data_IF_672901977318
#
_entry.id   IF_672901977318
#
_cell.length_a   1.000
_cell.length_b   1.000
_cell.length_c   1.000
_cell.angle_alpha   90.00
_cell.angle_beta   90.00
_cell.angle_gamma   90.00
#
_symmetry.space_group_name_H-M   'P 1'
#
loop_
_entity.id
_entity.type
_entity.pdbx_description
1 polymer ?
#
# COMPACT_ATOMS: atom_id res chain seq x y z
N UNK A 1 14.92 16.05 -31.66
CA UNK A 1 14.82 17.40 -30.74
C UNK A 1 13.85 18.38 -31.38
N UNK A 2 13.31 18.88 -30.59
CA UNK A 2 12.07 20.37 -30.93
C UNK A 2 13.48 21.57 -30.71
N UNK A 3 13.15 22.17 -31.92
CA UNK A 3 13.68 23.34 -31.77
C UNK A 3 13.28 24.62 -32.13
N UNK A 4 12.68 25.48 -31.38
CA UNK A 4 12.53 26.42 -31.00
C UNK A 4 12.81 27.99 -31.99
N UNK A 5 12.23 28.99 -32.74
CA UNK A 5 12.91 29.60 -33.88
C UNK A 5 14.26 30.41 -32.90
N UNK A 6 13.45 30.92 -31.45
CA UNK A 6 14.39 31.08 -30.82
C UNK A 6 16.12 30.25 -30.71
N UNK A 7 15.98 29.40 -30.62
CA UNK A 7 17.35 28.42 -30.74
C UNK A 7 17.70 28.07 -31.28
N UNK A 8 16.87 28.28 -32.71
CA UNK A 8 17.61 28.00 -34.41
C UNK A 8 18.64 28.93 -34.29
N UNK A 9 18.42 30.33 -33.83
CA UNK A 9 19.26 31.74 -33.97
C UNK A 9 20.23 32.32 -32.77
N UNK A 10 20.08 31.23 -31.85
CA UNK A 10 21.35 31.13 -31.00
C UNK A 10 22.33 29.80 -31.16
N UNK A 11 23.58 30.93 -31.09
CA UNK A 11 25.02 30.25 -31.63
C UNK A 11 25.18 29.68 -30.19
N UNK A 12 25.02 29.66 -28.96
CA UNK A 12 24.80 28.88 -27.50
C UNK A 12 23.56 27.77 -27.58
N UNK A 13 24.40 26.57 -27.54
CA UNK A 13 23.16 25.73 -27.07
C UNK A 13 22.71 25.56 -25.78
N UNK A 14 22.00 26.07 -25.59
CA UNK A 14 21.65 26.02 -24.02
C UNK A 14 20.89 23.77 -23.31
N UNK A 15 21.51 23.30 -22.57
CA UNK A 15 21.32 21.63 -22.74
C UNK A 15 19.51 21.92 -21.55
N UNK A 16 19.57 23.02 -21.39
CA UNK A 16 17.99 22.88 -20.25
C UNK A 16 16.90 22.93 -21.10
N UNK A 17 17.00 23.61 -22.01
CA UNK A 17 16.15 24.26 -23.63
C UNK A 17 15.81 23.39 -24.12
N UNK A 18 16.47 22.34 -24.72
CA UNK A 18 16.77 21.49 -26.01
C UNK A 18 16.21 20.19 -25.53
N UNK A 19 14.79 19.88 -24.84
CA UNK A 19 14.56 18.50 -24.96
C UNK A 19 14.08 17.47 -26.23
N UNK A 20 14.57 16.43 -26.28
CA UNK A 20 14.09 15.13 -26.82
C UNK A 20 12.76 14.65 -26.99
N UNK A 21 12.11 14.48 -28.25
CA UNK A 21 10.92 13.89 -27.93
C UNK A 21 10.27 12.76 -27.05
N UNK A 22 11.43 12.10 -26.75
CA UNK A 22 11.75 10.81 -25.94
C UNK A 22 11.31 11.17 -24.87
N UNK A 23 12.35 12.78 -24.25
CA UNK A 23 12.55 12.52 -23.04
C UNK A 23 11.01 13.26 -22.66
N UNK A 24 10.06 14.33 -23.47
CA UNK A 24 8.98 14.71 -23.42
C UNK A 24 7.90 13.48 -22.99
N UNK A 25 8.13 12.50 -23.94
CA UNK A 25 7.44 11.18 -23.37
C UNK A 25 7.45 10.57 -22.13
N UNK A 26 8.51 10.26 -21.95
CA UNK A 26 9.14 9.62 -20.82
C UNK A 26 8.71 10.55 -19.39
N UNK A 27 8.25 11.95 -19.47
CA UNK A 27 7.43 12.77 -18.74
C UNK A 27 6.74 12.52 -18.61
N UNK A 28 5.71 12.34 -20.15
CA UNK A 28 3.88 12.23 -19.93
C UNK A 28 3.47 11.07 -19.43
N UNK A 29 4.85 10.15 -19.64
CA UNK A 29 3.70 8.71 -18.76
C UNK A 29 4.02 9.13 -17.00
N UNK A 30 5.19 9.79 -16.58
CA UNK A 30 5.32 9.73 -15.22
C UNK A 30 4.45 10.80 -14.84
N UNK A 31 4.05 11.63 -15.76
CA UNK A 31 2.69 12.54 -14.94
C UNK A 31 1.62 11.44 -15.58
N UNK A 32 1.37 11.09 -16.07
CA UNK A 32 0.16 10.16 -15.83
C UNK A 32 0.18 8.76 -14.99
N UNK A 33 1.35 8.64 -14.12
CA UNK A 33 1.33 7.99 -12.79
C UNK A 33 0.78 8.44 -11.57
N UNK A 34 0.87 10.07 -11.84
CA UNK A 34 0.44 10.84 -10.54
C UNK A 34 -0.91 10.45 -9.82
N UNK A 35 -1.88 10.48 -10.71
CA UNK A 35 -3.35 10.21 -9.97
C UNK A 35 -3.16 8.76 -9.20
N UNK A 36 -2.34 7.86 -9.58
CA UNK A 36 -2.07 6.49 -9.28
C UNK A 36 -1.48 6.69 -7.60
N UNK A 37 -0.25 7.52 -7.55
CA UNK A 37 0.65 7.18 -7.08
C UNK A 37 -0.06 8.42 -5.65
N UNK A 38 -0.78 9.54 -6.18
CA UNK A 38 -1.81 10.52 -5.10
C UNK A 38 -2.70 9.31 -4.64
N UNK A 39 -3.53 8.32 -5.23
CA UNK A 39 -4.57 7.42 -4.23
C UNK A 39 -3.36 6.51 -3.73
N UNK A 40 -2.55 5.78 -4.18
CA UNK A 40 -1.76 5.05 -3.14
C UNK A 40 -0.99 5.71 -1.53
N UNK A 41 -1.12 6.61 -1.82
CA UNK A 41 -0.63 7.56 -0.42
C UNK A 41 -1.43 7.10 0.65
N UNK A 42 -2.77 6.69 0.23
CA UNK A 42 -3.66 6.33 1.54
C UNK A 42 -3.29 4.46 1.58
N UNK A 43 -3.85 4.12 1.27
CA UNK A 43 -2.66 2.64 0.80
C UNK A 43 -1.22 2.84 1.67
N UNK A 44 -0.67 3.52 1.98
CA UNK A 44 0.78 4.01 2.50
C UNK A 44 -0.17 4.27 4.29
N UNK A 45 -0.47 4.98 4.02
CA UNK A 45 -1.35 5.83 5.96
C UNK A 45 -1.79 4.30 6.39
N UNK A 46 -2.30 3.46 5.95
CA UNK A 46 -3.11 2.19 6.20
C UNK A 46 -1.90 1.16 6.46
N UNK A 47 -1.30 1.20 5.48
CA UNK A 47 0.21 -0.03 6.24
C UNK A 47 0.65 0.34 7.00
N UNK A 48 1.54 1.42 7.48
CA UNK A 48 2.11 2.03 8.61
C UNK A 48 1.66 2.15 9.58
N UNK A 49 -0.22 2.49 9.85
CA UNK A 49 -0.87 2.01 11.04
C UNK A 49 -1.58 0.81 11.50
N UNK A 50 -0.83 -0.63 10.20
CA UNK A 50 -1.48 -1.54 11.15
C UNK A 50 -0.09 -2.45 11.35
N UNK A 51 0.77 -2.02 10.91
CA UNK A 51 2.12 -2.59 11.78
C UNK A 51 2.51 -1.72 13.00
N UNK A 52 2.28 -0.84 13.36
CA UNK A 52 2.22 0.22 14.23
C UNK A 52 1.13 -0.57 15.86
N UNK A 53 0.15 -0.14 15.30
CA UNK A 53 -1.15 -0.09 16.32
C UNK A 53 -1.34 -2.45 16.78
N UNK A 54 -1.04 -3.24 15.40
CA UNK A 54 -0.99 -4.51 15.87
C UNK A 54 0.15 -4.71 17.09
N UNK A 55 1.92 -4.39 16.98
CA UNK A 55 2.59 -3.92 17.47
C UNK A 55 2.29 -3.00 19.37
N UNK A 56 1.63 -2.60 19.09
CA UNK A 56 1.03 -1.98 20.37
C UNK A 56 0.04 -2.78 21.25
N UNK A 57 -1.06 -3.62 20.21
CA UNK A 57 -1.69 -4.74 20.75
C UNK A 57 -1.31 -5.78 21.28
N UNK A 58 -0.10 -6.06 20.18
CA UNK A 58 0.77 -7.19 21.26
C UNK A 58 1.45 -6.88 22.49
N UNK A 59 1.86 -5.40 22.70
CA UNK A 59 2.18 -5.22 24.04
C UNK A 59 1.17 -5.36 25.49
N UNK A 60 0.02 -5.41 25.21
CA UNK A 60 -0.71 -5.71 26.12
C UNK A 60 -1.40 -7.29 26.58
N UNK A 61 -1.17 -7.78 25.38
CA UNK A 61 -1.31 -9.18 25.66
C UNK A 61 -0.09 -10.15 26.53
N UNK A 62 -0.78 -11.47 26.86
CA UNK A 62 0.52 -11.67 28.05
C UNK A 62 1.43 -12.58 26.98
N UNK A 63 2.61 -11.97 26.76
CA UNK A 63 3.76 -12.94 26.10
C UNK A 63 4.47 -13.59 26.43
N UNK A 64 4.22 -14.03 27.70
CA UNK A 64 5.17 -15.38 28.86
C UNK A 64 5.08 -16.79 27.97
N UNK A 65 6.10 -17.15 27.05
CA UNK A 65 6.47 -18.39 26.78
C UNK A 65 7.18 -19.09 28.09
N UNK A 66 6.81 -20.13 28.99
CA UNK A 66 7.21 -20.25 30.01
C UNK A 66 7.84 -19.34 31.26
N UNK A 67 8.77 -19.85 32.28
CA UNK A 67 8.57 -18.73 33.33
C UNK A 67 9.52 -17.70 33.38
N UNK A 68 10.85 -17.65 32.49
CA UNK A 68 11.54 -16.92 31.97
C UNK A 68 11.86 -16.21 30.44
N UNK A 69 10.79 -16.64 29.73
CA UNK A 69 10.97 -16.25 28.52
C UNK A 69 9.85 -15.33 27.79
N UNK A 70 10.27 -13.55 28.35
CA UNK A 70 8.82 -12.82 27.43
C UNK A 70 8.99 -12.27 25.87
N UNK A 71 8.27 -12.55 25.29
CA UNK A 71 8.52 -12.50 23.87
C UNK A 71 8.36 -11.06 23.19
N UNK A 72 8.75 -10.47 22.34
CA UNK A 72 8.75 -9.07 22.07
C UNK A 72 7.41 -8.99 21.20
N UNK A 73 6.77 -7.97 21.43
CA UNK A 73 5.96 -7.74 20.91
C UNK A 73 6.21 -7.52 19.25
N UNK A 74 6.77 -6.31 18.59
CA UNK A 74 7.55 -6.87 17.40
C UNK A 74 7.48 -8.26 16.72
N UNK A 75 7.78 -8.82 17.49
CA UNK A 75 8.27 -10.34 16.96
C UNK A 75 6.72 -11.22 16.53
N UNK A 76 5.31 -10.63 17.09
CA UNK A 76 4.49 -11.01 16.13
C UNK A 76 3.86 -11.01 15.41
N UNK A 77 5.16 -9.63 14.88
CA UNK A 77 5.26 -9.49 13.11
C UNK A 77 5.11 -10.55 12.41
N UNK A 78 5.72 -11.05 12.97
CA UNK A 78 7.05 -12.53 12.37
C UNK A 78 6.24 -13.84 11.93
N UNK A 79 5.03 -13.48 13.00
CA UNK A 79 3.99 -14.23 12.84
C UNK A 79 3.48 -14.18 11.70
N UNK A 80 2.70 -13.29 11.35
CA UNK A 80 2.07 -13.07 10.06
C UNK A 80 2.70 -13.84 8.74
N UNK A 81 3.59 -13.29 8.38
CA UNK A 81 4.97 -14.17 7.27
C UNK A 81 4.98 -15.72 7.49
N UNK A 82 5.28 -16.27 8.55
CA UNK A 82 4.95 -17.89 8.81
C UNK A 82 3.93 -18.25 9.02
N UNK A 83 2.81 -17.60 9.18
CA UNK A 83 1.60 -18.22 8.94
C UNK A 83 1.45 -18.31 7.23
N UNK A 84 1.41 -17.40 6.73
CA UNK A 84 0.97 -16.79 5.47
C UNK A 84 1.74 -18.26 4.47
N UNK A 85 3.22 -18.31 4.98
CA UNK A 85 3.66 -19.63 4.25
C UNK A 85 3.22 -20.78 4.38
N UNK A 86 3.14 -21.02 5.70
CA UNK A 86 2.44 -22.22 6.34
C UNK A 86 0.79 -22.58 5.54
N UNK A 87 0.52 -21.99 5.34
CA UNK A 87 -1.07 -21.38 5.30
C UNK A 87 -0.69 -21.53 3.50
N UNK A 88 -0.06 -21.19 3.00
CA UNK A 88 0.16 -21.50 1.17
C UNK A 88 0.46 -22.65 0.75
N UNK A 89 1.67 -23.45 1.79
CA UNK A 89 1.85 -24.45 1.50
C UNK A 89 1.02 -25.57 1.20
N UNK A 90 0.29 -25.44 2.58
CA UNK A 90 -0.67 -26.19 3.16
C UNK A 90 -1.79 -26.27 2.01
N UNK A 91 -1.90 -25.08 1.13
CA UNK A 91 -3.24 -24.92 0.74
C UNK A 91 -2.72 -25.67 -0.77
N UNK A 92 -1.70 -25.46 -1.21
CA UNK A 92 -0.96 -25.97 -2.55
C UNK A 92 -1.07 -27.69 -2.35
N UNK A 93 -0.12 -28.36 -1.13
CA UNK A 93 0.43 -29.24 -0.95
C UNK A 93 -0.91 -29.94 -0.82
N UNK A 94 -1.79 -29.78 0.10
CA UNK A 94 -2.77 -31.20 0.57
C UNK A 94 -4.25 -30.51 0.06
N UNK A 95 -4.66 -29.42 0.30
CA UNK A 95 -6.09 -28.51 -0.11
C UNK A 95 -6.48 -29.35 -1.68
N UNK A 96 -5.29 -28.31 -2.55
CA UNK A 96 -5.40 -28.38 -3.84
C UNK A 96 -5.57 -30.11 -4.62
N UNK A 97 -4.49 -31.08 -4.19
CA UNK A 97 -4.71 -32.09 -4.62
C UNK A 97 -5.76 -32.78 -3.85
N UNK A 98 -6.38 -32.67 -2.64
CA UNK A 98 -7.52 -33.42 -2.12
C UNK A 98 -8.81 -33.06 -2.88
N UNK A 99 -9.10 -31.47 -3.02
CA UNK A 99 -9.81 -31.09 -3.94
C UNK A 99 -10.10 -31.80 -5.21
N UNK A 100 -8.56 -31.97 -6.03
CA UNK A 100 -8.64 -32.67 -7.38
C UNK A 100 -9.11 -33.77 -7.09
N UNK A 101 -8.89 -34.54 -6.51
CA UNK A 101 -9.20 -36.00 -5.71
C UNK A 101 -11.01 -36.48 -5.32
N UNK A 102 -11.46 -35.69 -4.97
CA UNK A 102 -13.25 -35.44 -5.13
C UNK A 102 -14.01 -35.00 -5.47
N UNK A 103 -13.99 -33.93 -5.91
CA UNK A 103 -14.33 -32.97 -6.85
C UNK A 103 -14.28 -32.43 -8.43
N UNK A 104 -12.61 -33.56 -8.71
CA UNK A 104 -12.66 -32.91 -9.91
C UNK A 104 -12.06 -31.82 -10.57
N UNK A 105 -11.43 -31.45 -11.67
CA UNK A 105 -10.82 -30.67 -11.99
C UNK A 105 -11.49 -29.39 -11.78
N UNK A 106 -12.71 -29.09 -12.30
CA UNK A 106 -13.69 -27.93 -13.01
C UNK A 106 -13.87 -27.82 -11.09
N UNK A 107 -14.44 -28.07 -10.21
CA UNK A 107 -14.45 -27.29 -8.86
C UNK A 107 -13.34 -26.75 -8.19
N UNK A 108 -12.17 -27.18 -8.63
CA UNK A 108 -10.36 -27.10 -7.99
C UNK A 108 -10.99 -25.95 -7.95
N UNK A 109 -10.67 -25.02 -9.44
CA UNK A 109 -10.60 -23.99 -10.26
C UNK A 109 -11.99 -22.86 -9.28
N UNK A 110 -12.97 -22.90 -8.90
CA UNK A 110 -13.40 -22.69 -8.66
C UNK A 110 -13.79 -22.05 -7.13
N UNK A 111 -12.96 -23.25 -6.32
CA UNK A 111 -12.41 -23.29 -5.16
C UNK A 111 -11.29 -22.46 -4.96
N UNK A 112 -10.68 -21.85 -5.34
CA UNK A 112 -9.47 -20.73 -4.94
C UNK A 112 -10.13 -19.65 -4.64
N UNK A 113 -11.17 -18.96 -4.35
CA UNK A 113 -12.21 -18.10 -4.04
C UNK A 113 -12.34 -18.37 -2.88
N UNK A 114 -12.22 -19.38 -1.82
CA UNK A 114 -13.06 -19.33 -0.94
C UNK A 114 -12.47 -19.16 0.89
N UNK A 115 -11.37 -19.16 0.49
CA UNK A 115 -10.68 -19.34 1.86
C UNK A 115 -10.29 -17.68 2.12
N UNK A 116 -11.54 -17.03 2.75
CA UNK A 116 -11.65 -15.52 2.92
C UNK A 116 -10.43 -14.74 3.75
N UNK A 117 -9.78 -15.34 4.80
CA UNK A 117 -8.83 -15.21 5.55
C UNK A 117 -7.13 -15.30 4.73
N UNK A 118 -7.10 -16.49 3.65
CA UNK A 118 -6.24 -16.34 3.08
C UNK A 118 -6.10 -15.46 1.57
N UNK A 119 -7.53 -14.93 0.96
CA UNK A 119 -7.86 -14.38 -0.23
C UNK A 119 -7.40 -13.02 0.32
N UNK A 120 -8.11 -12.28 1.03
CA UNK A 120 -7.49 -11.24 1.84
C UNK A 120 -6.10 -10.82 2.25
N UNK A 121 -5.54 -11.66 2.71
CA UNK A 121 -4.02 -11.18 3.37
C UNK A 121 -3.07 -11.64 1.97
N UNK A 122 -3.53 -12.86 0.91
CA UNK A 122 -2.91 -12.91 -0.31
C UNK A 122 -2.83 -11.56 -1.27
N UNK A 123 -4.13 -11.07 -1.41
CA UNK A 123 -4.83 -9.75 -1.96
C UNK A 123 -3.93 -8.18 -1.53
N UNK A 124 -3.80 -8.74 -0.15
CA UNK A 124 -2.73 -7.47 0.73
C UNK A 124 -1.29 -7.69 0.47
N UNK A 125 -0.57 -8.67 -0.18
CA UNK A 125 0.44 -9.27 -0.83
C UNK A 125 0.92 -8.37 -1.65
N UNK A 126 -0.01 -9.13 -3.27
CA UNK A 126 -0.06 -8.93 -4.14
C UNK A 126 -0.19 -7.12 -4.64
N UNK A 127 -1.11 -6.51 -3.94
CA UNK A 127 -1.16 -5.00 -4.10
C UNK A 127 -0.18 -4.30 -3.51
N UNK A 128 0.83 -4.82 -2.48
CA UNK A 128 2.04 -4.40 -2.47
C UNK A 128 3.14 -4.65 -3.46
N UNK A 129 3.24 -6.14 -3.63
CA UNK A 129 4.29 -6.28 -4.54
C UNK A 129 3.66 -5.89 -6.31
N UNK A 130 2.25 -5.91 -6.28
CA UNK A 130 1.37 -5.39 -7.34
C UNK A 130 2.08 -4.10 -7.74
N UNK A 131 1.97 -3.33 -6.83
CA UNK A 131 1.87 -1.67 -6.83
C UNK A 131 3.24 -1.29 -7.41
N UNK A 132 4.10 -2.06 -6.44
CA UNK A 132 6.01 -1.86 -7.18
C UNK A 132 6.18 -2.01 -7.87
N UNK A 133 5.77 -2.99 -8.28
CA UNK A 133 5.47 -3.59 -10.23
C UNK A 133 5.30 -2.69 -10.97
N UNK A 134 4.12 -2.45 -10.92
CA UNK A 134 3.30 -1.17 -11.48
C UNK A 134 3.70 -0.01 -11.32
N UNK A 135 4.96 0.60 -10.50
CA UNK A 135 5.42 1.42 -10.62
C UNK A 135 6.90 1.47 -11.42
N UNK A 136 7.65 0.30 -11.37
CA UNK A 136 8.24 -0.27 -12.13
C UNK A 136 8.35 -0.40 -13.20
N UNK A 137 7.45 -1.36 -14.16
CA UNK A 137 7.36 -1.58 -15.37
C UNK A 137 6.26 -0.39 -16.03
N UNK A 138 6.03 0.54 -15.31
CA UNK A 138 5.17 1.55 -16.17
C UNK A 138 6.24 2.73 -16.50
N UNK A 139 7.70 2.68 -15.99
CA UNK A 139 8.78 3.38 -16.16
C UNK A 139 9.15 3.41 -17.67
N UNK A 140 9.45 4.19 -17.75
CA UNK A 140 10.83 3.77 -19.41
C UNK A 140 12.27 3.42 -18.53
N UNK A 141 12.73 2.75 -19.34
CA UNK A 141 14.30 1.88 -18.90
C UNK A 141 15.26 3.20 -17.72
N UNK A 142 15.18 4.07 -18.16
CA UNK A 142 16.01 5.44 -18.18
C UNK A 142 15.10 6.00 -16.58
N UNK A 143 14.25 5.96 -15.90
CA UNK A 143 13.55 5.89 -15.19
C UNK A 143 12.89 5.07 -14.22
N UNK A 144 13.61 3.51 -14.74
CA UNK A 144 13.52 2.60 -13.40
C UNK A 144 13.28 2.89 -11.91
N UNK A 145 14.47 3.49 -11.44
CA UNK A 145 14.99 3.74 -10.30
C UNK A 145 13.78 4.93 -9.82
N UNK A 146 13.52 5.65 -10.21
CA UNK A 146 12.15 7.10 -10.16
C UNK A 146 11.11 5.99 -9.87
N UNK A 147 10.74 5.24 -10.55
CA UNK A 147 9.73 4.25 -10.08
C UNK A 147 9.59 3.49 -8.46
N UNK A 148 10.73 2.84 -8.06
CA UNK A 148 11.07 2.67 -7.19
C UNK A 148 11.31 3.78 -6.32
N UNK A 149 11.43 4.53 -6.04
CA UNK A 149 11.94 5.94 -5.50
C UNK A 149 10.29 6.79 -5.17
N UNK A 150 9.38 6.72 -6.04
CA UNK A 150 7.97 7.21 -6.02
C UNK A 150 7.01 5.89 -5.16
N UNK A 151 7.46 4.60 -5.36
CA UNK A 151 6.69 3.71 -4.64
C UNK A 151 7.29 4.14 -2.71
N UNK A 152 8.83 4.10 -3.14
CA UNK A 152 9.61 4.44 -1.54
C UNK A 152 8.56 5.37 -0.93
N UNK A 153 8.33 6.65 -1.71
CA UNK A 153 7.80 7.98 -0.53
C UNK A 153 6.20 7.95 -0.87
N UNK A 154 5.63 6.79 -1.17
CA UNK A 154 3.95 6.53 -1.24
C UNK A 154 4.16 5.89 0.46
N UNK A 155 5.10 5.05 0.82
CA UNK A 155 5.30 4.57 2.10
C UNK A 155 6.07 5.84 3.43
N UNK A 156 6.58 6.59 2.78
CA UNK A 156 7.21 7.70 3.53
C UNK A 156 6.25 8.74 3.91
N UNK A 157 5.56 9.28 2.84
CA UNK A 157 4.24 10.36 2.88
C UNK A 157 3.44 9.84 3.83
N UNK A 158 2.84 8.27 3.55
CA UNK A 158 1.84 7.81 3.92
C UNK A 158 2.25 8.14 5.68
N UNK A 159 3.17 7.43 6.14
CA UNK A 159 4.03 7.93 7.78
C UNK A 159 3.97 9.06 8.23
N UNK A 160 4.09 10.10 7.36
CA UNK A 160 3.71 11.60 8.14
C UNK A 160 2.37 12.05 8.00
N UNK A 161 1.42 11.12 6.93
CA UNK A 161 0.03 11.72 7.00
C UNK A 161 -0.20 10.84 8.48
N UNK A 162 -0.12 9.73 8.28
CA UNK A 162 -0.13 8.94 9.78
C UNK A 162 -0.56 9.33 10.69
N UNK A 163 1.10 10.09 10.96
CA UNK A 163 1.94 10.63 12.64
C UNK A 163 0.52 11.75 12.55
N UNK A 164 0.07 12.97 11.21
CA UNK A 164 -0.55 14.13 11.23
C UNK A 164 -1.92 13.85 11.80
N UNK A 165 -2.75 12.54 11.45
CA UNK A 165 -3.71 11.85 11.84
C UNK A 165 -3.86 11.49 12.92
N UNK A 166 -3.37 11.34 13.58
CA UNK A 166 -3.25 10.86 15.01
C UNK A 166 -3.03 11.65 15.66
N UNK A 167 -2.28 12.97 16.00
CA UNK A 167 -2.09 14.17 16.44
C UNK A 167 -3.25 14.90 16.07
N UNK A 168 -4.18 14.90 15.05
CA UNK A 168 -5.37 15.74 14.71
C UNK A 168 -6.48 14.95 15.82
N UNK A 169 -6.31 13.67 15.71
CA UNK A 169 -7.21 12.85 16.61
C UNK A 169 -7.26 12.79 17.97
N UNK A 170 -5.99 12.85 18.61
CA UNK A 170 -6.24 13.02 19.58
C UNK A 170 -5.78 14.42 20.46
N UNK A 171 -6.12 15.74 19.82
CA UNK A 171 -6.05 17.33 19.86
C UNK A 171 -7.66 17.09 20.15
N UNK A 172 -8.53 16.47 19.13
CA UNK A 172 -9.78 17.16 19.32
C UNK A 172 -10.40 15.78 19.93
N UNK A 173 -9.62 14.83 20.29
CA UNK A 173 -10.27 13.60 21.53
C UNK A 173 -10.56 14.25 22.37
N UNK A 174 -9.18 14.71 22.85
CA UNK A 174 -8.92 15.22 24.35
C UNK A 174 -9.79 16.15 24.24
N UNK A 175 -10.14 17.24 23.88
CA UNK A 175 -11.14 18.14 24.25
C UNK A 175 -12.55 17.89 24.36
N UNK A 176 -12.54 16.24 24.27
CA UNK A 176 -14.08 15.50 24.68
C UNK A 176 -14.11 15.08 25.44
N UNK A 177 -13.31 15.15 26.13
CA UNK A 177 -13.19 14.56 27.77
C UNK A 177 -12.18 12.57 27.51
N UNK A 178 -12.47 11.96 26.56
CA UNK A 178 -11.86 11.07 26.08
C UNK A 178 -10.84 10.70 25.16
N UNK A 179 -10.18 10.20 25.59
CA UNK A 179 -8.64 9.73 24.66
C UNK A 179 -9.16 8.28 24.16
N UNK A 180 -9.41 8.51 22.29
CA UNK A 180 -9.40 7.33 21.97
C UNK A 180 -8.45 6.64 21.87
N UNK A 181 -7.18 7.88 21.37
CA UNK A 181 -5.58 6.64 21.50
C UNK A 181 -5.28 6.77 22.72
N UNK A 182 -5.65 5.63 23.90
CA UNK A 182 -5.04 5.67 25.62
C UNK A 182 -3.58 5.14 25.63
N UNK A 183 -2.83 5.00 26.42
CA UNK A 183 -1.65 4.57 26.87
C UNK A 183 -2.17 2.90 27.27
N UNK A 184 -3.47 2.67 27.63
CA UNK A 184 -3.98 1.14 28.09
C UNK A 184 -4.77 1.11 26.72
N UNK A 185 -4.46 0.05 25.90
CA UNK A 185 -5.79 -0.32 25.01
C UNK A 185 -7.21 -1.11 25.63
N UNK A 186 -6.85 -1.62 26.92
CA UNK A 186 -8.20 -2.10 26.76
C UNK A 186 -9.37 -1.27 27.45
N UNK A 187 -8.97 0.31 27.45
CA UNK A 187 -9.97 1.06 27.78
C UNK A 187 -9.99 2.46 26.64
N UNK A 188 -9.52 1.84 25.43
CA UNK A 188 -8.70 3.12 24.30
C UNK A 188 -10.19 2.43 23.18
N UNK A 189 -10.74 3.44 22.88
CA UNK A 189 -11.38 3.02 21.64
C UNK A 189 -10.91 2.83 20.44
N UNK A 190 -10.47 2.19 19.96
CA UNK A 190 -9.07 1.94 18.69
C UNK A 190 -10.24 2.02 18.15
N UNK A 191 -11.63 1.26 18.37
CA UNK A 191 -12.12 0.75 17.31
C UNK A 191 -13.20 2.09 16.26
N UNK A 192 -12.90 3.28 17.00
CA UNK A 192 -13.52 4.61 16.39
C UNK A 192 -12.61 5.29 15.50
N UNK A 193 -10.86 5.09 15.47
CA UNK A 193 -9.97 5.22 14.85
C UNK A 193 -10.26 3.99 13.56
N UNK A 194 -10.23 3.10 13.20
CA UNK A 194 -10.49 2.38 12.50
C UNK A 194 -11.46 2.50 11.43
N UNK A 195 -13.17 2.90 12.20
CA UNK A 195 -13.84 3.80 11.45
C UNK A 195 -13.59 4.79 10.47
N UNK A 196 -13.10 5.56 11.32
CA UNK A 196 -12.15 6.99 10.64
C UNK A 196 -11.89 6.59 9.50
N UNK A 197 -10.70 5.84 9.72
CA UNK A 197 -9.51 5.53 8.63
C UNK A 197 -10.33 4.46 7.61
N UNK A 198 -10.89 3.57 7.84
CA UNK A 198 -12.14 2.89 6.59
C UNK A 198 -13.16 4.04 6.24
N UNK A 199 -13.65 5.13 6.83
CA UNK A 199 -14.54 6.44 5.85
C UNK A 199 -13.28 6.97 5.16
N UNK A 200 -12.10 7.71 5.65
CA UNK A 200 -10.84 8.38 5.03
C UNK A 200 -10.52 7.56 3.96
N UNK A 201 -10.31 6.00 3.65
CA UNK A 201 -10.24 5.35 2.90
C UNK A 201 -11.22 5.22 1.61
N UNK A 202 -12.99 5.06 2.22
CA UNK A 202 -13.93 5.38 1.20
C UNK A 202 -13.91 6.55 0.51
N UNK A 203 -13.64 7.43 0.63
CA UNK A 203 -13.47 9.10 0.40
C UNK A 203 -12.24 9.23 -0.69
N UNK A 204 -11.10 8.21 -0.09
CA UNK A 204 -10.64 8.59 -1.14
C UNK A 204 -10.50 7.24 -2.04
N UNK A 205 -10.94 6.49 -2.11
CA UNK A 205 -11.31 5.55 -3.50
C UNK A 205 -12.73 6.39 -3.91
N UNK A 206 -13.91 6.92 -3.65
CA UNK A 206 -14.50 7.98 -4.26
C UNK A 206 -13.88 8.87 -5.30
N UNK A 207 -13.02 9.74 -4.85
CA UNK A 207 -11.69 10.63 -5.53
C UNK A 207 -11.18 9.94 -6.39
N UNK A 208 -10.50 8.59 -6.57
CA UNK A 208 -10.21 8.01 -7.40
C UNK A 208 -11.15 7.86 -8.76
N UNK A 209 -12.16 7.32 -8.67
CA UNK A 209 -13.24 6.59 -9.68
C UNK A 209 -13.43 8.19 -10.00
N UNK A 210 -13.27 9.05 -9.41
CA UNK A 210 -14.20 10.53 -10.07
C UNK A 210 -12.79 10.96 -11.22
N UNK A 211 -11.45 10.87 -10.49
CA UNK A 211 -10.42 11.40 -11.58
C UNK A 211 -10.27 10.15 -12.39
N UNK A 212 -10.58 9.29 -12.22
CA UNK A 212 -10.30 7.97 -13.31
C UNK A 212 -11.52 8.35 -14.46
N UNK A 213 -12.35 8.71 -14.13
CA UNK A 213 -13.78 9.07 -14.74
C UNK A 213 -13.65 10.42 -16.05
N UNK A 214 -12.48 10.72 -15.62
CA UNK A 214 -12.23 11.93 -16.19
C UNK A 214 -10.60 11.73 -17.00
N UNK A 215 -10.18 10.71 -16.61
CA UNK A 215 -8.69 10.52 -17.33
C UNK A 215 -9.16 9.82 -18.48
N UNK A 216 -9.14 10.27 -19.87
CA UNK A 216 -9.16 9.83 -21.12
C UNK A 216 -8.05 8.87 -21.62
N UNK A 217 -8.07 7.48 -20.92
CA UNK A 217 -7.13 6.71 -21.82
C UNK A 217 -6.49 6.70 -23.31
N UNK A 218 -5.25 7.19 -23.51
CA UNK A 218 -5.00 7.49 -24.32
C UNK A 218 -5.30 5.71 -25.36
N UNK A 219 -5.67 5.55 -25.93
CA UNK A 219 -5.60 4.15 -26.71
C UNK A 219 -3.80 3.99 -27.00
N UNK A 220 -2.89 3.22 -26.91
CA UNK A 220 -1.77 2.53 -27.71
C UNK A 220 -2.07 2.34 -29.07
#
# INVERSE_FOLDING_TARGET
MIIDDIDASSESRNPWRLCSLNQVEEVKLVLCLIPIWLNSIMFGVVATNFSTYFTKQGTTMIRSIGPNFQLPAASLQALFGLTFMITTAFYDQVLVPITRKFFGHHLVCGGYFHNTYYVVNLAAVFTLVGLQELFYDQMPESLRSFGAALYLSVLGIGSFISSAIIYIVQAISSGCGEKWLGNNLNHAHLDYFYWMLAGLSSLNLCVYIGISKRFVYKKV
#
